data_IF_121519024179
#
_entry.id   IF_121519024179
#
_cell.length_a   1.000
_cell.length_b   1.000
_cell.length_c   1.000
_cell.angle_alpha   90.00
_cell.angle_beta   90.00
_cell.angle_gamma   90.00
#
_symmetry.space_group_name_H-M   'P 1'
#
loop_
_entity.id
_entity.type
_entity.pdbx_description
1 polymer ?
#
# COMPACT_ATOMS: atom_id res chain seq x y z
N UNK A 1 18.45 3.80 3.56
CA UNK A 1 16.62 4.55 3.07
C UNK A 1 16.10 4.82 1.68
N UNK A 2 16.45 4.64 1.05
CA UNK A 2 16.36 4.68 -0.81
C UNK A 2 15.75 3.08 -1.40
N UNK A 3 16.23 2.03 -1.00
CA UNK A 3 15.58 0.63 -1.35
C UNK A 3 14.12 0.52 -0.67
N UNK A 4 13.73 1.13 0.40
CA UNK A 4 12.61 1.00 1.40
C UNK A 4 11.10 1.65 0.29
N UNK A 5 11.83 2.79 -0.31
CA UNK A 5 10.68 3.61 -1.20
C UNK A 5 10.58 3.08 -2.14
N UNK A 6 11.85 2.40 -3.04
CA UNK A 6 11.46 1.71 -4.01
C UNK A 6 10.84 0.54 -3.95
N UNK A 7 11.00 -0.41 -2.91
CA UNK A 7 9.99 -1.44 -3.20
C UNK A 7 9.01 -1.01 -2.64
N UNK A 8 8.26 -0.18 -2.11
CA UNK A 8 7.11 0.22 -2.25
C UNK A 8 6.23 0.97 -3.52
N UNK A 9 7.36 1.39 -3.92
CA UNK A 9 6.62 1.85 -5.50
C UNK A 9 6.69 0.63 -6.55
N UNK A 10 7.64 -0.14 -5.99
CA UNK A 10 6.88 -1.14 -7.33
C UNK A 10 6.15 -2.42 -7.08
N UNK A 11 6.11 -2.75 -5.47
CA UNK A 11 5.23 -3.83 -5.00
C UNK A 11 4.20 -3.96 -4.88
N UNK A 12 3.79 -2.55 -4.49
CA UNK A 12 2.05 -2.38 -3.99
C UNK A 12 1.02 -1.96 -5.24
N UNK A 13 2.14 -1.25 -6.05
CA UNK A 13 1.27 -0.81 -7.31
C UNK A 13 1.25 -1.90 -8.07
N UNK A 14 2.14 -2.47 -8.37
CA UNK A 14 1.93 -4.19 -9.37
C UNK A 14 1.01 -4.83 -9.36
N UNK A 15 0.69 -4.97 -8.05
CA UNK A 15 -0.41 -6.07 -7.32
C UNK A 15 -1.77 -5.68 -7.69
N UNK A 16 -2.19 -4.08 -7.58
CA UNK A 16 -3.11 -3.50 -8.13
C UNK A 16 -3.28 -2.93 -9.33
N UNK A 17 -2.06 -3.25 -10.45
CA UNK A 17 -2.45 -3.15 -11.90
C UNK A 17 -2.23 -3.37 -12.62
N UNK A 18 -2.43 -4.97 -12.75
CA UNK A 18 -2.70 -5.78 -13.91
C UNK A 18 -3.69 -5.33 -14.75
N UNK A 19 -3.67 -4.63 -15.51
CA UNK A 19 -4.82 -5.05 -17.00
C UNK A 19 -5.03 -3.67 -17.71
N UNK A 20 -4.73 -3.81 -18.54
CA UNK A 20 -4.88 -2.36 -20.04
C UNK A 20 -6.04 -2.50 -20.39
N UNK A 21 -6.91 -3.32 -20.11
CA UNK A 21 -8.56 -3.71 -20.82
C UNK A 21 -9.51 -3.72 -20.34
N UNK A 22 -10.12 -1.77 -20.37
CA UNK A 22 -11.09 -1.62 -19.55
C UNK A 22 -12.49 -1.57 -20.15
N UNK A 23 -12.88 -2.88 -19.50
CA UNK A 23 -14.69 -3.05 -19.58
C UNK A 23 -14.82 -4.40 -18.70
N UNK A 24 -14.99 -3.49 -17.53
CA UNK A 24 -15.58 -3.72 -16.68
C UNK A 24 -14.81 -4.58 -15.15
N UNK A 25 -14.59 -3.54 -14.41
CA UNK A 25 -13.82 -3.91 -12.74
C UNK A 25 -15.26 -4.41 -12.25
N UNK A 26 -15.43 -5.81 -11.46
CA UNK A 26 -15.97 -6.66 -11.21
C UNK A 26 -16.53 -5.49 -9.90
N UNK A 27 -17.94 -5.67 -10.09
CA UNK A 27 -18.77 -4.79 -9.01
C UNK A 27 -18.22 -4.81 -7.51
N UNK A 28 -17.23 -4.55 -6.77
CA UNK A 28 -16.97 -4.59 -5.67
C UNK A 28 -17.66 -6.11 -4.96
N UNK A 29 -16.33 -6.93 -5.42
CA UNK A 29 -16.02 -8.58 -5.51
C UNK A 29 -15.99 -8.22 -3.72
N UNK A 30 -17.30 -9.14 -3.29
CA UNK A 30 -17.83 -9.03 -2.06
C UNK A 30 -16.86 -9.76 -0.70
N UNK A 31 -16.89 -10.22 0.26
CA UNK A 31 -16.04 -10.89 1.23
C UNK A 31 -15.34 -11.51 0.87
N UNK A 32 -14.85 -12.71 -0.49
CA UNK A 32 -13.98 -12.92 -1.16
C UNK A 32 -12.48 -12.39 -1.85
N UNK A 33 -12.74 -11.11 -1.92
CA UNK A 33 -11.68 -10.00 -2.16
C UNK A 33 -10.82 -9.95 -0.93
N UNK A 34 -11.82 -9.52 0.00
CA UNK A 34 -10.57 -9.36 1.89
C UNK A 34 -10.63 -10.51 1.93
N UNK A 35 -10.98 -12.09 1.93
CA UNK A 35 -10.41 -12.63 2.43
C UNK A 35 -9.20 -13.55 1.80
N UNK A 36 -8.96 -13.32 0.11
CA UNK A 36 -7.88 -13.86 -0.51
C UNK A 36 -6.77 -13.07 -0.51
N UNK A 37 -6.86 -11.47 -1.95
CA UNK A 37 -5.88 -11.42 -2.63
C UNK A 37 -5.73 -9.69 -1.34
N UNK A 38 -6.26 -9.50 -0.12
CA UNK A 38 -5.61 -8.67 0.56
C UNK A 38 -4.90 -9.28 1.78
N UNK A 39 -5.07 -10.28 2.35
CA UNK A 39 -4.93 -10.82 3.22
C UNK A 39 -3.68 -11.56 2.64
N UNK A 40 -3.43 -11.79 1.64
CA UNK A 40 -1.88 -12.39 0.79
C UNK A 40 -1.04 -11.36 0.86
N UNK A 41 -1.66 -10.16 0.42
CA UNK A 41 -0.56 -8.60 0.49
C UNK A 41 -0.30 -8.33 1.45
N UNK A 42 -1.00 -7.95 2.32
CA UNK A 42 -0.79 -7.97 4.21
C UNK A 42 0.31 -8.56 4.71
N UNK A 43 -0.04 -10.11 4.22
CA UNK A 43 1.15 -11.16 5.19
C UNK A 43 2.59 -10.85 4.09
N UNK A 44 2.71 -10.68 2.75
CA UNK A 44 3.62 -10.52 1.86
C UNK A 44 4.17 -8.75 2.41
N UNK A 45 3.54 -7.86 3.11
CA UNK A 45 4.02 -6.72 3.13
C UNK A 45 4.75 -6.89 4.66
N UNK A 46 3.74 -7.32 5.86
CA UNK A 46 4.68 -7.61 6.67
C UNK A 46 6.26 -8.68 7.25
N UNK A 47 5.82 -10.03 5.58
CA UNK A 47 6.89 -10.30 5.56
C UNK A 47 8.50 -9.25 5.60
N UNK A 48 8.01 -8.25 4.79
CA UNK A 48 9.17 -7.31 4.40
C UNK A 48 9.11 -6.47 5.41
N UNK A 49 8.24 -5.87 6.31
CA UNK A 49 8.79 -5.31 7.43
C UNK A 49 9.38 -5.54 8.59
N UNK A 50 9.46 -7.49 8.57
CA UNK A 50 9.94 -8.36 9.54
C UNK A 50 11.68 -7.81 9.02
N UNK A 51 11.63 -8.35 7.51
CA UNK A 51 13.17 -8.10 7.29
C UNK A 51 13.47 -6.77 7.36
N UNK A 52 13.09 -5.78 7.22
CA UNK A 52 13.73 -4.12 7.90
C UNK A 52 13.86 -4.23 9.57
N UNK A 53 13.04 -4.45 10.11
CA UNK A 53 13.26 -4.77 11.76
C UNK A 53 14.08 -5.60 11.41
N UNK A 54 14.45 -6.71 11.63
CA UNK A 54 15.31 -7.11 12.04
C UNK A 54 17.01 -6.90 11.08
N UNK A 55 17.40 -6.17 10.01
CA UNK A 55 18.21 -5.21 9.95
C UNK A 55 18.49 -4.38 10.53
N UNK A 56 17.41 -3.39 11.54
CA UNK A 56 17.66 -2.44 12.06
C UNK A 56 17.12 -0.85 11.63
N UNK A 57 16.74 -1.59 10.15
CA UNK A 57 16.26 -0.71 9.45
C UNK A 57 14.84 0.28 9.48
N UNK A 58 14.15 -0.61 10.57
CA UNK A 58 12.95 -0.23 10.93
C UNK A 58 12.46 -0.43 12.52
N UNK A 59 11.73 0.67 13.17
CA UNK A 59 11.43 0.24 14.59
C UNK A 59 10.90 -1.26 14.95
N UNK A 60 11.64 -1.58 16.11
CA UNK A 60 11.44 -2.92 16.42
C UNK A 60 9.44 -3.15 17.06
N UNK A 61 8.42 -3.48 16.38
CA UNK A 61 7.60 -3.09 16.52
C UNK A 61 6.34 -4.17 15.82
N UNK A 62 5.18 -5.08 16.34
CA UNK A 62 4.59 -5.90 15.68
C UNK A 62 4.12 -5.08 14.13
N UNK A 63 4.78 -6.20 13.02
CA UNK A 63 4.45 -5.23 11.84
C UNK A 63 3.10 -5.33 11.17
N UNK A 64 2.06 -6.38 11.74
CA UNK A 64 0.22 -6.12 11.46
C UNK A 64 0.06 -4.64 11.64
N UNK A 65 -0.04 -3.39 12.49
CA UNK A 65 -0.16 -2.32 12.68
C UNK A 65 0.29 -1.21 11.22
N UNK A 66 1.52 -1.61 11.44
CA UNK A 66 2.07 -0.87 9.85
C UNK A 66 2.10 -1.46 8.80
N UNK A 67 1.79 -3.18 8.53
CA UNK A 67 1.52 -3.39 7.05
C UNK A 67 0.06 -2.75 6.49
N UNK A 68 -1.23 -3.11 7.49
CA UNK A 68 -2.66 -2.06 7.49
C UNK A 68 -2.26 -0.91 6.84
N UNK A 69 -1.36 0.29 8.12
CA UNK A 69 -1.42 1.57 7.96
C UNK A 69 -0.53 1.63 6.70
N UNK A 70 0.46 1.09 5.89
CA UNK A 70 0.77 0.89 4.91
C UNK A 70 0.17 0.61 3.28
N UNK A 71 -0.55 -0.22 3.71
CA UNK A 71 -2.05 -0.55 2.49
C UNK A 71 -3.19 0.01 2.65
N UNK A 72 -3.82 0.31 3.58
CA UNK A 72 -5.13 0.64 3.20
C UNK A 72 -5.53 2.77 2.71
N UNK A 73 -4.77 3.08 3.30
CA UNK A 73 -4.56 4.19 2.20
C UNK A 73 -4.64 4.43 0.48
N UNK A 74 -3.47 3.56 0.07
CA UNK A 74 -3.17 2.81 -1.13
C UNK A 74 -4.57 2.45 -1.67
N UNK A 75 -5.20 1.32 -1.28
CA UNK A 75 -6.10 0.60 -1.60
C UNK A 75 -7.66 1.91 -1.53
N UNK A 76 -7.85 2.31 -0.70
CA UNK A 76 -8.95 3.36 -0.76
C UNK A 76 -9.12 4.16 -1.30
N UNK A 77 -7.55 5.07 -1.55
CA UNK A 77 -7.89 6.30 -2.81
C UNK A 77 -8.07 5.71 -4.04
N UNK A 78 -7.21 4.75 -4.36
CA UNK A 78 -7.67 3.77 -6.02
C UNK A 78 -9.20 3.55 -5.82
N UNK A 79 -10.23 3.07 -4.93
CA UNK A 79 -11.18 2.51 -4.93
C UNK A 79 -12.16 3.95 -4.70
N UNK A 80 -11.79 4.84 -4.08
CA UNK A 80 -12.57 6.27 -4.08
C UNK A 80 -12.19 7.17 -5.74
N UNK A 81 -11.10 7.52 -6.44
CA UNK A 81 -11.19 7.57 -7.57
C UNK A 81 -11.35 6.60 -8.45
N UNK A 82 -11.39 5.96 -8.66
CA UNK A 82 -12.43 4.90 -9.75
C UNK A 82 -13.47 4.52 -9.67
N UNK A 83 -13.59 3.60 -7.88
CA UNK A 83 -15.15 2.89 -8.09
C UNK A 83 -16.12 4.66 -7.33
N UNK A 84 -15.52 4.81 -6.58
CA UNK A 84 -17.11 5.95 -6.20
C UNK A 84 -17.18 7.30 -6.39
N UNK A 85 -16.24 7.15 -7.33
CA UNK A 85 -16.94 8.28 -8.46
C UNK A 85 -15.99 9.78 -7.58
N UNK A 86 -15.24 9.27 -7.12
CA UNK A 86 -14.00 10.37 -6.10
C UNK A 86 -13.23 11.23 -7.22
N UNK A 87 -12.35 10.62 -8.76
CA UNK A 87 -12.08 11.69 -9.63
C UNK A 87 -13.01 12.45 -10.24
N UNK A 88 -14.12 12.42 -10.24
CA UNK A 88 -15.12 13.61 -10.81
C UNK A 88 -15.08 14.42 -9.44
N UNK A 89 -15.70 14.12 -8.42
CA UNK A 89 -15.70 15.27 -6.92
C UNK A 89 -14.69 15.75 -6.00
N UNK A 90 -13.49 14.97 -6.14
CA UNK A 90 -12.12 15.44 -5.59
C UNK A 90 -11.26 14.11 -6.15
N UNK A 91 -10.66 15.07 -7.60
CA UNK A 91 -9.43 14.52 -8.17
C UNK A 91 -8.25 14.36 -7.09
N UNK A 92 -7.30 13.27 -7.41
CA UNK A 92 -6.62 12.98 -6.46
C UNK A 92 -5.48 12.18 -7.36
N UNK A 93 -4.11 13.64 -7.24
CA UNK A 93 -2.40 12.39 -8.16
C UNK A 93 -2.15 10.82 -7.73
N UNK A 94 -2.73 9.88 -7.89
CA UNK A 94 -2.47 8.69 -6.74
C UNK A 94 -1.00 8.68 -7.24
N UNK A 95 -0.07 9.21 -8.07
CA UNK A 95 1.53 9.07 -7.91
C UNK A 95 2.25 9.64 -7.00
N UNK A 96 1.40 11.46 -7.20
CA UNK A 96 2.06 12.10 -5.78
C UNK A 96 1.48 11.52 -4.03
N UNK A 97 0.49 10.96 -4.07
CA UNK A 97 0.10 10.45 -3.07
C UNK A 97 0.34 9.72 -2.70
N UNK A 98 0.89 8.37 -3.76
CA UNK A 98 2.12 7.25 -3.00
C UNK A 98 3.42 7.76 -2.84
N UNK A 99 3.81 8.38 -3.26
CA UNK A 99 5.37 8.96 -2.85
C UNK A 99 5.56 9.86 -1.73
N UNK A 100 4.44 10.62 -0.96
CA UNK A 100 3.96 11.13 -0.21
C UNK A 100 3.67 10.54 1.00
N UNK A 101 2.59 9.21 0.74
CA UNK A 101 2.32 8.15 1.70
C UNK A 101 3.51 7.26 2.15
N UNK A 102 4.05 6.99 1.36
CA UNK A 102 5.45 6.57 1.44
C UNK A 102 6.37 7.07 2.30
N UNK A 103 6.95 8.33 1.74
CA UNK A 103 7.98 9.28 2.87
C UNK A 103 7.05 9.10 3.99
N UNK A 104 5.77 9.70 4.20
CA UNK A 104 5.47 9.55 5.49
C UNK A 104 5.13 8.05 6.44
N UNK A 105 4.89 7.31 5.54
CA UNK A 105 5.45 5.80 6.25
C UNK A 105 7.11 5.78 7.32
N UNK A 106 7.78 5.81 5.95
CA UNK A 106 9.11 6.10 6.67
C UNK A 106 9.59 6.80 7.91
N UNK A 107 9.07 7.54 8.07
CA UNK A 107 9.37 9.00 8.91
C UNK A 107 8.36 8.06 10.70
N UNK A 108 6.95 7.77 9.92
CA UNK A 108 6.74 7.21 11.37
C UNK A 108 6.94 5.71 11.73
N UNK A 109 7.79 4.83 11.09
CA UNK A 109 8.26 3.47 11.27
C UNK A 109 9.71 2.88 11.37
N UNK A 110 10.49 4.15 10.25
CA UNK A 110 12.19 4.33 10.03
C UNK A 110 12.65 3.98 11.38
N UNK A 111 13.72 3.23 11.04
CA UNK A 111 14.69 3.34 12.67
C UNK A 111 14.73 4.94 13.01
N UNK A 112 14.58 5.30 14.17
CA UNK A 112 15.32 6.47 14.59
C UNK A 112 16.60 6.40 14.65
N UNK A 113 16.78 7.60 13.35
CA UNK A 113 18.12 8.54 13.52
C UNK A 113 18.55 9.63 14.50
N UNK A 114 19.49 8.79 15.08
CA UNK A 114 19.77 9.41 16.72
C UNK A 114 20.62 10.75 15.77
#
# INVERSE_FOLDING_TARGET
>A
MAHLAAGLRFGVMTMFAVGPDRKRAPRIAGPAFATSSLEQTLSAVEARLRAHIQTGEMRDVDPCGPAVALVSPVLLSFLHQHELGGGRVRPLDLDAFVNEHAAAFVRAWGALSG
#
